data_IF_077548509408
#
_entry.id   IF_077548509408
#
_cell.length_a   1.000
_cell.length_b   1.000
_cell.length_c   1.000
_cell.angle_alpha   90.00
_cell.angle_beta   90.00
_cell.angle_gamma   90.00
#
_symmetry.space_group_name_H-M   'P 1'
#
loop_
_entity.id
_entity.type
_entity.pdbx_description
1 polymer ?
#
# COMPACT_ATOMS: atom_id res chain seq x y z
N UNK A 1 44.73 -40.51 -3.48
CA UNK A 1 44.60 -39.58 -2.61
C UNK A 1 43.49 -39.25 -3.14
N UNK A 2 42.73 -39.61 -1.77
CA UNK A 2 40.75 -39.11 -2.23
C UNK A 2 40.36 -38.34 -1.70
N UNK A 3 39.77 -37.35 -2.91
CA UNK A 3 39.01 -36.30 -2.20
C UNK A 3 37.80 -36.13 -3.09
N UNK A 4 36.30 -36.68 -2.18
CA UNK A 4 35.48 -36.68 -2.65
C UNK A 4 34.83 -35.01 -2.32
N UNK A 5 34.34 -34.66 -4.06
CA UNK A 5 33.58 -33.38 -3.57
C UNK A 5 32.24 -33.78 -3.70
N UNK A 6 31.32 -33.39 -2.73
CA UNK A 6 29.97 -33.77 -2.49
C UNK A 6 28.76 -32.55 -3.78
N UNK A 7 28.26 -33.40 -4.79
CA UNK A 7 27.74 -31.78 -5.23
C UNK A 7 26.27 -31.74 -4.32
N UNK A 8 26.20 -30.51 -4.02
CA UNK A 8 24.73 -29.86 -3.40
C UNK A 8 23.96 -29.18 -4.80
N UNK A 9 22.75 -30.27 -5.19
CA UNK A 9 21.93 -30.00 -5.57
C UNK A 9 20.78 -29.00 -5.02
N UNK A 10 21.14 -27.68 -4.95
CA UNK A 10 20.06 -26.94 -4.88
C UNK A 10 18.53 -26.62 -5.61
N UNK A 11 17.91 -27.67 -5.71
CA UNK A 11 16.39 -27.54 -6.49
C UNK A 11 16.03 -26.48 -6.14
N UNK A 12 16.01 -25.31 -6.72
CA UNK A 12 15.36 -24.03 -7.42
C UNK A 12 13.94 -24.34 -7.74
N UNK A 13 13.54 -24.73 -6.71
CA UNK A 13 11.61 -24.83 -6.90
C UNK A 13 11.12 -23.21 -6.95
N UNK A 14 11.23 -22.50 -7.84
CA UNK A 14 10.24 -21.59 -8.29
C UNK A 14 9.04 -21.60 -7.96
N UNK A 15 8.18 -21.57 -6.98
CA UNK A 15 7.19 -21.59 -6.74
C UNK A 15 6.58 -20.01 -7.60
N UNK A 16 6.02 -19.80 -8.39
CA UNK A 16 5.38 -18.78 -9.30
C UNK A 16 4.11 -18.07 -7.69
N UNK A 17 3.51 -17.34 -7.45
CA UNK A 17 3.03 -16.87 -6.77
C UNK A 17 1.73 -16.30 -7.91
N UNK A 18 0.79 -17.05 -8.34
CA UNK A 18 -0.51 -16.84 -8.62
C UNK A 18 -1.57 -16.14 -7.50
N UNK A 19 -1.01 -15.04 -7.19
CA UNK A 19 -2.05 -14.34 -6.24
C UNK A 19 -3.33 -14.20 -6.81
N UNK A 20 -4.23 -15.25 -5.90
CA UNK A 20 -5.53 -14.65 -5.83
C UNK A 20 -5.89 -13.56 -5.40
N UNK A 21 -6.73 -12.80 -5.81
CA UNK A 21 -6.53 -11.35 -5.32
C UNK A 21 -7.31 -11.61 -3.63
N UNK A 22 -6.63 -11.19 -2.89
CA UNK A 22 -6.78 -11.36 -1.10
C UNK A 22 -7.26 -9.73 -1.57
N UNK A 23 -8.43 -8.88 -1.15
CA UNK A 23 -8.68 -8.20 -0.75
C UNK A 23 -8.12 -8.03 0.63
N UNK A 24 -6.89 -7.66 0.68
CA UNK A 24 -6.03 -7.16 1.67
C UNK A 24 -6.74 -6.49 2.80
N UNK A 25 -7.32 -7.11 3.67
CA UNK A 25 -7.87 -6.40 5.16
C UNK A 25 -7.01 -4.90 5.39
N UNK A 26 -7.79 -4.04 5.37
CA UNK A 26 -7.37 -2.78 5.64
C UNK A 26 -6.43 -3.12 7.27
N UNK A 27 -5.42 -3.37 7.07
CA UNK A 27 -4.47 -2.75 8.20
C UNK A 27 -4.63 -1.42 8.73
N UNK A 28 -5.46 -1.02 10.00
CA UNK A 28 -5.50 0.40 10.62
C UNK A 28 -3.97 0.94 10.02
N UNK A 29 -4.59 1.56 9.27
CA UNK A 29 -3.14 2.94 9.41
C UNK A 29 -1.98 3.20 10.63
N UNK A 30 -0.68 3.16 10.37
CA UNK A 30 -0.26 3.66 11.44
C UNK A 30 -0.25 5.08 11.90
N UNK A 31 -0.88 5.23 12.96
CA UNK A 31 -0.67 6.95 13.35
C UNK A 31 0.72 7.33 13.49
N UNK A 32 0.94 8.07 12.05
CA UNK A 32 2.24 9.54 12.17
C UNK A 32 2.07 10.65 12.85
N UNK A 33 1.03 10.93 13.04
CA UNK A 33 1.63 12.10 13.93
C UNK A 33 1.86 12.24 14.95
N UNK A 34 2.66 14.01 14.72
CA UNK A 34 3.87 14.07 15.37
C UNK A 34 5.29 13.49 14.98
N UNK A 35 5.51 12.74 13.55
CA UNK A 35 6.70 12.34 13.57
C UNK A 35 6.89 13.39 11.90
N UNK A 36 8.52 13.18 11.84
CA UNK A 36 8.77 13.84 10.99
C UNK A 36 8.18 13.91 9.69
N UNK A 37 7.80 14.53 8.31
CA UNK A 37 7.23 13.78 7.78
C UNK A 37 7.96 13.06 6.52
N UNK A 38 9.45 13.09 6.75
CA UNK A 38 9.85 11.74 6.14
C UNK A 38 10.10 10.77 6.72
N UNK A 39 10.06 10.40 8.19
CA UNK A 39 9.86 9.40 8.70
C UNK A 39 8.41 8.90 8.57
N UNK A 40 7.31 9.68 9.11
CA UNK A 40 6.19 9.46 8.49
C UNK A 40 5.70 8.30 6.74
N UNK A 41 6.13 9.20 6.26
CA UNK A 41 6.22 8.89 4.75
C UNK A 41 6.33 7.00 5.04
N UNK A 42 7.96 6.46 5.10
CA UNK A 42 9.06 5.70 5.29
C UNK A 42 7.76 4.58 6.22
N UNK A 43 7.21 4.96 7.27
CA UNK A 43 6.25 4.36 8.13
C UNK A 43 5.28 3.68 7.27
N UNK A 44 4.31 4.29 6.81
CA UNK A 44 2.89 4.33 5.65
C UNK A 44 3.39 3.63 4.80
N UNK A 45 5.03 3.59 4.13
CA UNK A 45 5.47 2.67 2.73
C UNK A 45 5.52 1.09 3.41
N UNK A 46 6.55 0.97 4.74
CA UNK A 46 6.80 0.22 4.85
C UNK A 46 5.43 -0.94 5.91
N UNK A 47 4.42 -0.20 5.56
CA UNK A 47 2.84 -1.01 6.08
C UNK A 47 1.93 -0.96 4.58
N UNK A 48 2.52 -0.77 3.18
CA UNK A 48 1.27 -0.93 2.23
C UNK A 48 0.51 0.55 1.70
N UNK A 49 1.08 1.48 2.72
CA UNK A 49 -0.44 1.93 3.39
C UNK A 49 -0.47 3.22 2.50
N UNK A 50 -1.49 3.64 1.48
CA UNK A 50 -1.07 4.49 0.76
C UNK A 50 -1.20 5.99 1.56
N UNK A 51 -1.49 6.85 0.70
CA UNK A 51 -1.10 8.08 1.35
C UNK A 51 -0.69 9.19 0.55
N UNK A 52 -1.40 10.74 1.23
CA UNK A 52 -0.98 12.06 0.71
C UNK A 52 -1.15 12.92 1.55
N UNK A 53 -0.22 14.24 1.00
CA UNK A 53 -0.46 15.33 1.71
C UNK A 53 -1.75 16.09 1.23
N UNK A 54 -2.43 16.24 2.26
CA UNK A 54 -3.87 17.30 2.02
C UNK A 54 -3.48 18.73 2.59
N UNK A 55 -2.74 18.92 3.15
CA UNK A 55 -2.41 20.04 3.23
C UNK A 55 -1.28 20.73 4.19
N UNK A 56 -0.08 21.10 3.47
CA UNK A 56 1.11 21.93 3.92
C UNK A 56 0.88 23.49 4.04
N UNK A 57 1.37 23.59 5.21
CA UNK A 57 1.62 25.45 5.86
C UNK A 57 3.31 25.22 6.27
N UNK A 58 3.84 26.08 6.02
CA UNK A 58 4.98 27.43 6.13
C UNK A 58 5.93 27.09 5.26
N UNK A 59 7.46 27.32 5.80
CA UNK A 59 8.34 27.35 4.78
C UNK A 59 8.86 25.82 3.99
N UNK A 60 8.82 25.26 2.72
CA UNK A 60 9.11 23.77 2.34
C UNK A 60 10.63 23.95 2.22
N UNK A 61 11.28 24.30 2.80
CA UNK A 61 12.64 24.17 3.05
C UNK A 61 13.20 24.08 4.72
N UNK A 62 12.01 24.03 5.43
CA UNK A 62 11.89 24.45 7.01
C UNK A 62 11.86 22.82 7.69
N UNK A 63 11.74 22.55 8.85
CA UNK A 63 11.66 21.17 9.45
C UNK A 63 10.20 21.26 9.62
N UNK A 64 9.88 20.15 8.44
CA UNK A 64 8.24 19.48 8.44
C UNK A 64 7.67 18.18 9.08
N UNK A 65 6.73 18.64 10.07
CA UNK A 65 5.97 17.53 10.53
C UNK A 65 4.84 17.33 10.10
N UNK A 66 4.09 16.33 10.72
CA UNK A 66 2.81 15.74 10.45
C UNK A 66 2.10 16.33 12.15
N UNK A 67 1.05 17.27 11.25
CA UNK A 67 -0.35 17.64 12.56
C UNK A 67 -1.10 17.02 12.74
N UNK A 68 -1.58 16.70 11.60
CA UNK A 68 -3.34 15.87 11.42
C UNK A 68 -2.81 14.70 9.98
N UNK A 69 -3.84 13.31 10.63
CA UNK A 69 -3.64 12.25 10.41
C UNK A 69 -5.45 11.86 9.76
N UNK A 70 -5.66 11.57 9.06
CA UNK A 70 -7.33 11.42 8.37
C UNK A 70 -7.40 10.55 7.63
N UNK A 71 -8.32 9.52 7.60
CA UNK A 71 -9.12 8.83 6.37
C UNK A 71 -9.03 9.27 5.46
N UNK A 72 -8.66 9.38 3.85
CA UNK A 72 -8.95 9.90 2.71
C UNK A 72 -10.31 8.59 2.12
N UNK A 73 -11.14 7.89 3.06
CA UNK A 73 -12.02 7.22 2.69
C UNK A 73 -11.91 6.15 1.25
N UNK A 74 -12.74 5.79 0.61
CA UNK A 74 -12.90 4.69 -0.46
C UNK A 74 -12.84 5.50 -1.78
N UNK A 75 -12.70 4.82 -2.81
CA UNK A 75 -12.76 5.37 -4.37
C UNK A 75 -13.94 3.87 -4.67
N UNK A 76 -14.84 4.41 -5.41
CA UNK A 76 -15.73 3.18 -6.11
C UNK A 76 -15.02 3.03 -7.55
N UNK A 77 -14.10 1.51 -7.85
CA UNK A 77 -13.74 1.34 -9.39
C UNK A 77 -14.91 0.81 -9.82
N UNK A 78 -15.10 1.10 -10.76
CA UNK A 78 -16.64 -0.06 -11.56
C UNK A 78 -15.68 -0.57 -12.98
N UNK A 79 -15.77 -1.47 -12.52
CA UNK A 79 -15.57 -2.63 -13.65
C UNK A 79 -16.52 -3.11 -14.66
N UNK A 80 -16.56 -3.72 -15.50
CA UNK A 80 -17.53 -4.48 -16.76
C UNK A 80 -17.02 -5.90 -16.84
N UNK A 81 -17.82 -6.92 -15.71
CA UNK A 81 -17.38 -8.31 -16.36
C UNK A 81 -18.62 -8.94 -16.77
N UNK A 82 -18.27 -9.80 -17.84
CA UNK A 82 -18.92 -10.64 -18.44
C UNK A 82 -19.22 -11.98 -17.14
N UNK A 83 -20.60 -11.89 -17.61
CA UNK A 83 -21.54 -13.08 -16.91
C UNK A 83 -21.75 -14.13 -17.71
N UNK A 84 -21.74 -15.16 -17.58
CA UNK A 84 -21.50 -16.26 -18.77
C UNK A 84 -22.75 -16.86 -18.11
N UNK A 85 -23.26 -17.09 -17.10
CA UNK A 85 -24.85 -17.52 -16.64
C UNK A 85 -26.02 -16.72 -17.35
N UNK A 86 -25.22 -15.66 -17.30
CA UNK A 86 -26.71 -14.56 -17.55
C UNK A 86 -26.36 -13.36 -19.58
N UNK A 87 -24.94 -14.12 -20.02
CA UNK A 87 -24.89 -13.77 -21.24
C UNK A 87 -24.98 -12.77 -21.48
N UNK A 88 -24.65 -11.45 -20.07
CA UNK A 88 -24.65 -10.48 -20.23
C UNK A 88 -23.31 -9.88 -19.35
N UNK A 89 -22.77 -8.54 -19.99
CA UNK A 89 -21.94 -7.91 -19.41
C UNK A 89 -22.73 -7.16 -17.94
N UNK A 90 -22.00 -7.07 -17.00
CA UNK A 90 -22.43 -6.82 -15.55
C UNK A 90 -22.09 -5.95 -15.26
N UNK A 91 -22.15 -4.84 -14.27
CA UNK A 91 -21.06 -3.37 -13.76
C UNK A 91 -21.24 -4.39 -12.38
N UNK A 92 -19.54 -4.22 -11.91
CA UNK A 92 -18.95 -4.55 -10.86
C UNK A 92 -18.71 -3.31 -10.13
N UNK A 93 -19.19 -2.91 -8.76
CA UNK A 93 -18.50 -1.97 -8.24
C UNK A 93 -17.72 -2.02 -7.15
N UNK A 94 -16.06 -2.12 -7.24
CA UNK A 94 -15.39 -2.30 -6.10
C UNK A 94 -15.36 -1.26 -4.94
N UNK A 95 -15.03 -0.93 -3.69
CA UNK A 95 -14.58 -0.32 -2.91
C UNK A 95 -12.93 -0.39 -2.74
N UNK A 96 -12.20 0.65 -3.69
CA UNK A 96 -11.14 0.64 -2.90
C UNK A 96 -10.48 1.68 -1.97
N UNK A 97 -9.96 1.55 -0.48
CA UNK A 97 -9.46 2.21 0.11
C UNK A 97 -8.48 3.18 -0.35
N UNK A 98 -8.44 4.73 -0.33
CA UNK A 98 -7.28 5.65 -0.75
C UNK A 98 -6.14 6.15 0.37
N UNK A 99 -6.57 5.48 1.59
CA UNK A 99 -5.37 5.51 2.66
C UNK A 99 -5.50 6.46 3.13
N UNK A 100 -4.20 7.49 3.96
CA UNK A 100 -4.34 8.46 4.87
C UNK A 100 -3.91 9.62 4.43
N UNK A 101 -4.58 10.69 4.80
CA UNK A 101 -4.04 12.27 4.41
C UNK A 101 -3.82 12.87 5.38
N UNK A 102 -2.55 13.34 5.10
CA UNK A 102 -1.69 14.21 5.80
C UNK A 102 -1.57 15.54 6.21
N UNK A 103 -1.73 16.55 7.34
CA UNK A 103 -1.73 17.60 7.45
C UNK A 103 0.30 17.92 7.53
N UNK A 104 0.91 18.75 7.01
CA UNK A 104 2.13 18.75 7.31
C UNK A 104 2.52 20.30 7.65
N UNK A 105 3.59 20.76 8.77
CA UNK A 105 3.19 21.90 8.76
C UNK A 105 4.94 22.27 8.96
N UNK A 106 5.87 23.35 8.16
CA UNK A 106 7.29 22.88 7.84
C UNK A 106 7.89 24.51 8.96
N UNK A 107 8.41 24.95 9.64
CA UNK A 107 8.59 25.98 10.53
C UNK A 107 10.34 26.26 10.21
#
# INVERSE_FOLDING_TARGET
MHTSVTAAVCAAAASVPLGTGTAAAAQPAPNVVGMSEHSARAALEAQGVPYGVVNRAGTASGDCHVTEQRDRGYRTEIDMRYNHDKDEFERVETQVWRGVGLAVVCI
#
